data_IF_920236909280
#
_entry.id   IF_920236909280
#
_cell.length_a   1.000
_cell.length_b   1.000
_cell.length_c   1.000
_cell.angle_alpha   90.00
_cell.angle_beta   90.00
_cell.angle_gamma   90.00
#
_symmetry.space_group_name_H-M   'P 1'
#
loop_
_entity.id
_entity.type
_entity.pdbx_description
1 polymer ?
#
# COMPACT_ATOMS: atom_id res chain seq x y z
N UNK A 1 20.97 11.68 8.89
CA UNK A 1 20.71 10.51 10.13
C UNK A 1 20.94 8.81 10.14
N UNK A 2 21.57 8.49 10.82
CA UNK A 2 21.90 7.03 10.89
C UNK A 2 20.43 5.91 11.66
N UNK A 3 20.30 5.31 11.75
CA UNK A 3 19.35 4.13 11.75
C UNK A 3 19.31 3.82 12.98
N UNK A 4 18.67 3.79 14.04
CA UNK A 4 18.56 3.68 15.42
C UNK A 4 17.47 3.05 15.70
N UNK A 5 17.50 1.83 16.11
CA UNK A 5 16.57 0.80 16.28
C UNK A 5 15.95 1.21 17.74
N UNK A 6 16.41 1.46 18.80
CA UNK A 6 15.85 1.97 19.89
C UNK A 6 14.91 3.23 19.90
N UNK A 7 15.17 3.72 19.06
CA UNK A 7 14.19 4.78 18.78
C UNK A 7 13.04 5.00 17.95
N UNK A 8 12.45 3.39 17.14
CA UNK A 8 11.60 3.36 16.27
C UNK A 8 10.32 3.44 17.46
N UNK A 9 9.20 4.63 17.15
CA UNK A 9 7.84 4.21 17.55
C UNK A 9 7.13 2.85 17.18
N UNK A 10 5.90 2.94 17.69
CA UNK A 10 4.84 1.56 17.46
C UNK A 10 3.58 2.02 17.85
N UNK A 11 2.82 2.97 17.40
CA UNK A 11 1.45 3.41 17.35
C UNK A 11 1.04 2.41 17.12
N UNK A 12 -0.22 1.99 17.55
CA UNK A 12 -1.24 1.13 17.79
C UNK A 12 -1.71 0.87 16.11
N UNK A 13 -2.42 2.69 15.65
CA UNK A 13 -3.08 2.56 14.74
C UNK A 13 -2.31 1.66 13.41
N UNK A 14 -1.03 2.38 13.27
CA UNK A 14 0.05 1.33 12.23
C UNK A 14 0.16 0.00 12.38
N UNK A 15 0.41 -0.71 13.64
CA UNK A 15 0.38 -1.95 13.68
C UNK A 15 -0.65 -2.66 13.61
N UNK A 16 -1.96 -2.13 13.82
CA UNK A 16 -2.96 -2.77 13.14
C UNK A 16 -3.45 -2.53 11.98
N UNK A 17 -2.86 -1.81 11.48
CA UNK A 17 -3.12 -1.56 9.53
C UNK A 17 -2.14 -2.81 8.91
N UNK A 18 -0.46 -3.03 9.62
CA UNK A 18 0.12 -4.28 9.35
C UNK A 18 -0.35 -5.36 9.64
N UNK A 19 -1.12 -5.56 10.51
CA UNK A 19 -1.62 -6.64 10.83
C UNK A 19 -2.75 -7.16 10.54
N UNK A 20 -4.02 -5.98 10.01
CA UNK A 20 -4.57 -6.75 9.37
C UNK A 20 -4.34 -6.89 7.29
N UNK A 21 -3.36 -6.37 7.57
CA UNK A 21 -2.48 -6.56 6.05
C UNK A 21 -1.58 -7.86 5.77
N UNK A 22 -0.60 -7.92 6.85
CA UNK A 22 0.85 -8.72 6.28
C UNK A 22 0.53 -9.19 7.77
N UNK A 23 -0.57 -9.19 8.50
CA UNK A 23 -0.15 -10.54 9.64
C UNK A 23 0.27 -12.43 9.19
N UNK A 24 -0.41 -13.14 8.02
CA UNK A 24 0.61 -13.65 7.33
C UNK A 24 1.86 -13.77 7.59
N UNK A 25 2.49 -12.86 6.53
CA UNK A 25 4.34 -12.61 6.70
C UNK A 25 5.02 -12.73 7.97
N UNK A 26 4.20 -12.03 8.88
CA UNK A 26 4.85 -12.17 10.26
C UNK A 26 4.63 -13.67 11.01
N UNK A 27 3.47 -14.38 10.54
CA UNK A 27 3.36 -15.57 11.61
C UNK A 27 2.43 -15.73 12.81
N UNK A 28 1.28 -14.56 11.96
CA UNK A 28 0.03 -14.35 12.95
C UNK A 28 -1.31 -15.03 11.86
N UNK A 29 -1.08 -15.50 10.83
CA UNK A 29 -1.90 -15.52 9.96
C UNK A 29 -3.61 -16.13 10.46
N UNK A 30 -3.02 -16.84 11.69
CA UNK A 30 -4.69 -17.42 12.48
C UNK A 30 -5.12 -16.47 13.73
N UNK A 31 -4.35 -15.79 13.85
CA UNK A 31 -4.61 -14.42 14.81
C UNK A 31 -5.57 -13.39 14.26
N UNK A 32 -6.24 -13.26 15.88
CA UNK A 32 -7.07 -12.08 15.47
C UNK A 32 -6.84 -10.59 16.48
N UNK A 33 -6.65 -9.46 16.21
CA UNK A 33 -6.55 -8.54 16.47
C UNK A 33 -7.06 -8.27 17.98
N UNK A 34 -6.22 -8.69 19.03
CA UNK A 34 -6.73 -8.15 20.54
C UNK A 34 -5.50 -8.21 21.42
N UNK A 35 -5.35 -7.47 22.60
CA UNK A 35 -4.86 -6.78 23.34
C UNK A 35 -3.56 -8.21 23.59
N UNK A 36 -3.75 -9.15 23.53
CA UNK A 36 -2.73 -9.96 23.99
C UNK A 36 -1.84 -10.11 22.24
N UNK A 37 -2.58 -10.48 21.31
CA UNK A 37 -1.91 -10.33 20.05
C UNK A 37 -0.96 -9.14 19.39
N UNK A 38 -1.81 -7.81 20.03
CA UNK A 38 -1.09 -6.51 19.79
C UNK A 38 0.32 -6.58 20.41
N UNK A 39 0.71 -6.87 21.71
CA UNK A 39 2.18 -7.24 22.42
C UNK A 39 2.72 -8.11 21.61
N UNK A 40 2.04 -8.92 21.26
CA UNK A 40 3.11 -10.44 20.69
C UNK A 40 4.22 -9.97 19.56
N UNK A 41 2.95 -8.89 18.26
CA UNK A 41 3.17 -8.83 17.09
C UNK A 41 4.30 -7.51 17.12
N UNK A 42 3.93 -6.48 18.24
CA UNK A 42 4.77 -5.24 18.59
C UNK A 42 6.01 -5.81 18.81
N UNK A 43 6.03 -7.02 19.73
CA UNK A 43 7.74 -7.52 20.22
C UNK A 43 8.42 -8.31 18.89
N UNK A 44 7.00 -8.84 18.10
CA UNK A 44 7.94 -9.42 16.98
C UNK A 44 8.53 -8.49 16.32
N UNK A 45 7.82 -7.58 15.25
CA UNK A 45 8.58 -6.60 15.24
C UNK A 45 9.49 -5.92 15.51
N UNK A 46 9.51 -5.60 16.92
CA UNK A 46 10.89 -4.59 17.69
C UNK A 46 11.97 -5.82 17.60
N UNK A 47 11.85 -7.04 17.68
CA UNK A 47 13.31 -8.04 17.34
C UNK A 47 13.29 -8.23 16.00
N UNK A 48 12.44 -8.53 15.24
CA UNK A 48 13.09 -7.93 13.81
C UNK A 48 13.84 -6.85 13.08
N UNK A 49 13.28 -5.53 14.02
CA UNK A 49 13.99 -4.33 13.74
C UNK A 49 15.33 -4.42 14.42
N UNK A 50 15.20 -5.02 15.61
CA UNK A 50 16.61 -4.56 16.43
C UNK A 50 17.48 -5.96 16.28
N UNK A 51 17.79 -7.01 15.36
CA UNK A 51 18.52 -7.95 14.71
C UNK A 51 18.73 -7.89 13.51
N UNK A 52 18.16 -7.27 12.89
CA UNK A 52 18.05 -7.23 11.02
C UNK A 52 19.36 -6.08 10.47
N UNK A 53 20.17 -6.55 9.90
CA UNK A 53 21.24 -5.85 9.92
C UNK A 53 21.18 -4.56 8.62
N UNK A 54 20.54 -4.86 7.91
CA UNK A 54 20.33 -4.24 7.09
C UNK A 54 19.55 -3.07 6.53
N UNK A 55 19.94 -2.21 6.19
CA UNK A 55 18.66 -0.81 6.54
C UNK A 55 19.12 0.09 5.26
N UNK A 56 18.14 0.85 4.63
CA UNK A 56 18.39 1.57 3.24
C UNK A 56 17.65 2.65 3.43
N UNK A 57 17.95 4.01 2.97
CA UNK A 57 17.68 5.51 3.12
C UNK A 57 16.99 5.32 1.83
N UNK A 58 15.75 5.20 1.93
CA UNK A 58 15.21 5.96 0.65
C UNK A 58 13.82 6.98 1.13
N UNK A 59 12.47 6.69 0.25
CA UNK A 59 11.39 7.33 0.41
C UNK A 59 10.30 6.36 0.40
N UNK A 60 8.89 6.44 0.78
CA UNK A 60 8.17 5.64 1.37
C UNK A 60 6.97 6.63 1.14
N UNK A 61 5.70 6.26 0.13
CA UNK A 61 4.56 7.14 -0.40
C UNK A 61 4.58 8.32 0.56
N UNK A 62 5.64 9.39 -0.10
CA UNK A 62 6.00 10.60 -0.11
C UNK A 62 6.89 10.84 0.90
N UNK A 63 7.41 10.37 1.92
CA UNK A 63 7.74 10.63 3.02
C UNK A 63 9.72 10.06 2.75
N UNK A 64 10.36 10.59 3.52
CA UNK A 64 11.72 10.15 3.45
C UNK A 64 11.19 8.74 4.51
N UNK A 65 12.04 7.82 4.25
CA UNK A 65 11.60 6.18 5.39
C UNK A 65 13.02 5.23 4.84
N UNK A 66 13.17 4.79 6.35
CA UNK A 66 13.71 3.80 6.54
C UNK A 66 13.64 2.27 5.52
N UNK A 67 14.18 1.25 4.86
CA UNK A 67 13.49 -0.08 4.90
C UNK A 67 14.68 -0.71 5.55
N UNK A 68 14.17 -1.76 6.90
CA UNK A 68 14.87 -2.62 7.60
C UNK A 68 14.44 -3.99 6.99
N UNK A 69 15.92 -4.60 6.27
CA UNK A 69 15.28 -5.51 5.15
C UNK A 69 15.62 -7.13 5.68
N UNK A 70 15.76 -8.12 5.94
CA UNK A 70 16.18 -9.20 5.94
C UNK A 70 16.57 -9.83 4.36
N UNK A 71 18.29 -9.69 4.22
CA UNK A 71 18.61 -10.38 2.72
C UNK A 71 17.99 -12.21 2.30
N UNK A 72 17.66 -12.88 3.20
CA UNK A 72 17.71 -14.09 3.44
C UNK A 72 16.39 -14.42 3.08
N UNK A 73 15.55 -13.61 4.20
CA UNK A 73 13.97 -14.19 4.12
C UNK A 73 13.49 -13.26 3.32
N UNK A 74 14.25 -11.88 2.64
CA UNK A 74 12.86 -11.00 2.54
C UNK A 74 11.96 -10.22 3.21
N UNK A 75 11.49 -10.81 4.17
CA UNK A 75 10.94 -9.79 5.15
C UNK A 75 11.53 -8.44 5.20
N UNK A 76 10.67 -7.54 5.62
CA UNK A 76 11.02 -6.51 5.63
C UNK A 76 10.22 -5.46 6.50
N UNK A 77 10.51 -4.06 6.76
CA UNK A 77 9.75 -3.39 7.76
C UNK A 77 10.09 -1.87 7.28
N UNK A 78 9.48 -1.05 7.39
CA UNK A 78 9.54 0.09 6.81
C UNK A 78 9.00 1.48 7.86
N UNK A 79 9.91 2.06 8.48
CA UNK A 79 10.24 3.12 9.67
C UNK A 79 10.07 4.64 8.44
N UNK A 80 9.37 5.59 9.30
CA UNK A 80 9.45 6.92 8.64
C UNK A 80 11.09 7.89 9.38
N UNK A 81 11.46 8.04 8.40
CA UNK A 81 12.49 9.27 9.00
C UNK A 81 11.88 10.74 9.25
N UNK A 82 11.06 10.43 9.20
CA UNK A 82 10.34 11.69 9.81
C UNK A 82 10.57 12.15 10.64
N UNK A 83 9.58 13.46 12.27
CA UNK A 83 9.78 13.54 12.91
C UNK A 83 9.25 12.30 14.42
N UNK A 84 8.47 11.58 13.64
CA UNK A 84 7.79 10.74 14.19
C UNK A 84 8.88 8.85 14.43
N UNK A 85 9.70 9.21 13.80
CA UNK A 85 10.69 7.72 13.49
C UNK A 85 9.64 6.50 13.49
N UNK A 86 8.11 6.47 13.21
CA UNK A 86 6.99 5.67 13.57
C UNK A 86 7.63 4.36 12.20
N UNK A 87 7.29 3.09 13.22
CA UNK A 87 6.85 2.08 12.54
C UNK A 87 5.62 2.66 11.55
N UNK A 88 5.76 1.49 9.83
CA UNK A 88 4.32 2.20 9.09
C UNK A 88 3.91 1.20 8.78
N UNK A 89 5.06 0.39 8.01
CA UNK A 89 4.48 -1.04 7.59
C UNK A 89 5.38 -2.24 6.99
N UNK A 90 5.09 -3.32 6.95
CA UNK A 90 6.17 -4.32 6.85
C UNK A 90 5.47 -5.77 6.69
N UNK A 91 6.32 -6.35 5.55
CA UNK A 91 5.96 -7.82 5.26
C UNK A 91 6.86 -8.52 4.35
N UNK A 92 7.17 -9.55 3.65
CA UNK A 92 7.83 -10.36 2.82
C UNK A 92 8.14 -9.94 1.47
N UNK A 93 9.24 -9.36 0.98
CA UNK A 93 9.24 -9.02 0.11
C UNK A 93 9.47 -10.00 -1.14
N UNK A 94 8.51 -9.74 -2.27
CA UNK A 94 9.20 -10.77 -3.24
C UNK A 94 10.24 -10.43 -4.19
N UNK A 95 10.72 -11.30 -4.68
CA UNK A 95 11.77 -11.52 -5.46
C UNK A 95 12.41 -10.24 -5.87
N UNK A 96 11.79 -10.01 -7.12
CA UNK A 96 11.16 -8.55 -8.10
C UNK A 96 11.16 -7.28 -6.84
N UNK A 97 10.48 -7.35 -5.80
CA UNK A 97 10.36 -5.73 -4.74
C UNK A 97 11.85 -5.99 -4.03
N UNK A 98 12.26 -7.18 -3.81
CA UNK A 98 13.35 -7.32 -3.13
C UNK A 98 14.89 -6.47 -3.83
N UNK A 99 14.74 -6.68 -5.44
CA UNK A 99 15.91 -6.44 -6.02
C UNK A 99 16.05 -4.94 -6.17
N UNK A 100 14.75 -4.36 -5.95
CA UNK A 100 14.37 -2.99 -7.16
C UNK A 100 14.14 -2.34 -5.43
N UNK A 101 14.03 -2.37 -4.51
CA UNK A 101 14.01 -1.71 -3.02
C UNK A 101 15.87 -1.45 -2.33
N UNK A 102 16.61 -3.02 -3.09
CA UNK A 102 18.16 -2.89 -2.25
C UNK A 102 18.75 -2.36 -3.10
N UNK A 103 18.42 -2.11 -4.42
CA UNK A 103 19.75 -1.62 -5.53
C UNK A 103 19.86 -0.49 -6.33
N UNK A 104 20.67 0.21 -5.75
CA UNK A 104 20.57 1.99 -6.33
C UNK A 104 20.59 2.16 -7.94
N UNK A 105 19.81 3.35 -8.00
CA UNK A 105 19.13 4.10 -7.55
C UNK A 105 18.55 4.19 -6.83
N UNK A 106 17.65 2.93 -6.67
CA UNK A 106 16.12 2.53 -6.25
C UNK A 106 15.87 2.23 -4.89
N UNK A 107 16.66 2.53 -4.12
CA UNK A 107 17.38 1.70 -2.20
C UNK A 107 16.17 2.62 -1.89
N UNK A 108 14.59 1.39 -1.36
CA UNK A 108 13.24 1.83 -1.46
C UNK A 108 13.08 3.38 -2.46
N UNK A 109 12.90 3.00 -3.42
CA UNK A 109 12.11 3.40 -4.50
C UNK A 109 10.61 3.91 -4.62
N UNK A 110 9.64 4.72 -3.44
CA UNK A 110 8.05 3.73 -3.17
C UNK A 110 7.11 4.67 -4.49
N UNK A 111 8.02 4.56 -5.73
CA UNK A 111 6.83 4.83 -6.91
C UNK A 111 6.58 3.40 -7.57
N UNK A 112 7.32 2.17 -7.13
CA UNK A 112 7.17 0.87 -7.76
C UNK A 112 5.85 0.58 -6.56
N UNK A 113 6.19 0.98 -5.38
CA UNK A 113 4.97 0.35 -4.36
C UNK A 113 3.88 1.64 -4.14
N UNK A 114 3.47 2.45 -4.46
CA UNK A 114 2.61 3.00 -3.60
C UNK A 114 1.88 4.62 -4.80
N UNK A 115 1.93 4.67 -5.38
CA UNK A 115 1.51 6.07 -6.04
C UNK A 115 -0.10 5.76 -6.59
N UNK A 116 -0.30 4.53 -6.97
CA UNK A 116 -1.43 4.45 -7.28
C UNK A 116 -2.19 3.66 -5.97
N UNK A 117 -1.29 3.00 -4.97
CA UNK A 117 -1.60 2.33 -4.03
C UNK A 117 -2.24 3.43 -2.77
N UNK A 118 -2.20 4.38 -3.24
CA UNK A 118 -2.58 6.00 -1.75
C UNK A 118 -3.65 6.16 -2.40
N UNK A 119 -4.09 6.15 -3.94
CA UNK A 119 -5.29 6.69 -4.54
C UNK A 119 -6.27 5.48 -4.36
N UNK A 120 -6.19 4.34 -4.14
CA UNK A 120 -7.02 3.26 -4.19
C UNK A 120 -7.37 3.17 -2.88
N UNK A 121 -6.29 3.43 -1.92
CA UNK A 121 -6.78 3.77 -0.34
C UNK A 121 -7.73 4.83 0.10
N UNK A 122 -7.42 6.19 -0.25
CA UNK A 122 -8.77 6.95 -0.66
C UNK A 122 -9.70 7.01 -0.97
N UNK A 123 -9.89 6.00 -2.25
CA UNK A 123 -10.95 5.49 -2.77
C UNK A 123 -11.85 4.05 -2.05
N UNK A 124 -11.42 3.76 -1.33
CA UNK A 124 -11.68 2.60 -0.26
C UNK A 124 -12.27 3.45 1.07
N UNK A 125 -11.86 4.37 1.35
CA UNK A 125 -12.00 5.46 2.68
C UNK A 125 -13.49 6.01 1.99
N UNK A 126 -13.33 6.39 1.33
CA UNK A 126 -14.10 7.76 0.52
C UNK A 126 -15.77 6.79 0.62
N UNK A 127 -16.56 7.88 1.51
CA UNK A 127 -18.36 7.69 1.56
C UNK A 127 -18.74 8.92 0.45
N UNK A 128 -18.32 9.43 -0.66
CA UNK A 128 -18.88 10.59 -1.34
C UNK A 128 -18.56 10.17 -2.54
N UNK A 129 -19.80 10.51 -3.86
CA UNK A 129 -19.64 10.75 -4.93
C UNK A 129 -18.37 11.65 -5.23
N UNK A 130 -18.93 12.72 -4.94
CA UNK A 130 -17.53 13.48 -4.92
C UNK A 130 -16.18 13.97 -4.99
N UNK A 131 -15.86 13.19 -3.73
CA UNK A 131 -14.15 12.71 -3.76
C UNK A 131 -14.00 11.41 -4.22
N UNK A 132 -14.79 10.77 -4.88
CA UNK A 132 -14.28 9.75 -5.63
C UNK A 132 -13.99 10.42 -7.09
N UNK A 133 -14.84 10.83 -7.32
CA UNK A 133 -14.16 12.31 -8.68
C UNK A 133 -12.97 12.78 -9.15
N UNK A 134 -12.67 13.39 -7.72
CA UNK A 134 -11.38 14.39 -7.05
C UNK A 134 -10.65 12.92 -7.47
N UNK A 135 -10.77 11.51 -6.81
CA UNK A 135 -9.68 10.67 -6.52
C UNK A 135 -9.74 9.87 -8.08
N UNK A 136 -10.64 10.16 -8.51
CA UNK A 136 -10.86 9.42 -10.04
C UNK A 136 -9.27 10.25 -10.90
N UNK A 137 -9.79 11.39 -11.20
CA UNK A 137 -8.67 12.45 -11.45
C UNK A 137 -7.16 12.44 -11.26
N UNK A 138 -7.40 12.23 -10.15
CA UNK A 138 -6.14 12.26 -9.67
C UNK A 138 -5.45 10.61 -9.98
N UNK A 139 -6.13 9.55 -10.06
CA UNK A 139 -5.75 8.59 -10.40
C UNK A 139 -4.87 8.51 -11.70
N UNK A 140 -5.83 9.20 -13.16
CA UNK A 140 -5.55 9.46 -14.16
C UNK A 140 -4.53 10.29 -13.89
N UNK A 141 -4.21 11.51 -13.70
CA UNK A 141 -2.70 12.49 -13.84
C UNK A 141 -1.71 11.56 -13.23
N UNK A 142 -1.73 10.69 -12.51
CA UNK A 142 -0.89 9.66 -12.20
C UNK A 142 -0.80 8.66 -13.05
N UNK A 143 -1.34 8.25 -14.00
CA UNK A 143 -1.04 7.02 -14.55
C UNK A 143 -0.31 7.61 -15.70
N UNK A 144 -0.89 9.36 -16.19
CA UNK A 144 0.13 9.76 -17.87
C UNK A 144 1.63 10.09 -17.14
N UNK A 145 1.45 10.80 -15.94
CA UNK A 145 2.51 10.98 -15.50
C UNK A 145 3.98 9.57 -15.24
N UNK A 146 3.06 8.53 -14.94
CA UNK A 146 4.45 7.25 -14.59
C UNK A 146 4.01 5.96 -14.75
N UNK A 147 2.99 5.88 -15.61
CA UNK A 147 2.46 4.11 -15.87
C UNK A 147 3.22 3.75 -16.54
N UNK A 148 3.90 4.06 -17.46
CA UNK A 148 4.69 3.53 -18.91
C UNK A 148 6.08 2.82 -18.35
N UNK A 149 6.47 3.73 -17.20
CA UNK A 149 7.90 3.67 -16.80
C UNK A 149 8.32 3.17 -15.91
N UNK A 150 7.04 2.48 -15.41
CA UNK A 150 7.65 1.92 -13.59
C UNK A 150 7.05 0.90 -12.92
N UNK A 151 6.01 -0.33 -14.32
CA UNK A 151 5.37 -1.66 -13.94
C UNK A 151 4.97 -3.02 -15.02
N UNK A 152 5.71 -3.82 -14.47
CA UNK A 152 5.17 -4.90 -15.18
C UNK A 152 4.05 -5.18 -16.21
N UNK A 153 3.40 -5.89 -17.58
CA UNK A 153 2.55 -6.42 -18.01
C UNK A 153 1.59 -6.73 -17.63
N UNK A 154 1.75 -7.25 -15.68
CA UNK A 154 0.54 -7.84 -15.02
C UNK A 154 0.14 -6.71 -14.32
N UNK A 155 1.00 -5.94 -13.63
CA UNK A 155 0.45 -4.79 -13.12
C UNK A 155 -0.56 -3.21 -13.93
N UNK A 156 0.09 -3.53 -15.12
CA UNK A 156 -0.60 -2.66 -16.00
C UNK A 156 -1.71 -2.91 -16.10
N UNK A 157 -1.97 -4.42 -16.39
CA UNK A 157 -3.15 -4.92 -16.89
C UNK A 157 -4.29 -4.69 -15.52
N UNK A 158 -3.70 -4.88 -14.40
CA UNK A 158 -4.23 -5.01 -12.90
C UNK A 158 -4.63 -3.60 -13.36
N UNK A 159 -3.64 -2.28 -13.04
CA UNK A 159 -4.26 -1.00 -13.19
C UNK A 159 -5.23 -0.25 -14.84
N UNK A 160 -4.97 -0.96 -15.46
CA UNK A 160 -6.15 -1.05 -17.14
C UNK A 160 -7.03 -1.20 -16.62
N UNK A 161 -7.22 -2.81 -15.92
CA UNK A 161 -8.94 -3.23 -15.37
C UNK A 161 -9.30 -2.23 -14.82
N UNK A 162 -8.65 -1.55 -13.66
CA UNK A 162 -9.12 -0.70 -12.01
C UNK A 162 -9.93 0.43 -12.68
N UNK A 163 -8.86 0.92 -14.10
CA UNK A 163 -9.37 2.18 -14.73
C UNK A 163 -10.42 1.96 -15.89
N UNK A 164 -10.49 1.11 -16.21
CA UNK A 164 -11.63 0.62 -17.18
C UNK A 164 -13.18 0.47 -16.14
N UNK A 165 -12.64 0.24 -14.57
CA UNK A 165 -14.14 0.48 -13.53
C UNK A 165 -14.68 1.88 -13.43
N UNK A 166 -13.19 2.56 -13.37
CA UNK A 166 -13.50 4.13 -13.05
C UNK A 166 -14.08 4.94 -14.14
N UNK A 167 -13.89 4.47 -15.08
CA UNK A 167 -14.38 5.35 -16.53
C UNK A 167 -15.92 4.79 -16.53
N UNK A 168 -16.42 3.79 -16.21
CA UNK A 168 -17.80 3.01 -16.27
C UNK A 168 -18.39 4.13 -14.96
N UNK A 169 -17.57 4.24 -13.74
CA UNK A 169 -18.66 4.86 -12.77
C UNK A 169 -19.60 6.06 -12.90
N UNK A 170 -21.23 5.73 -12.48
CA UNK A 170 -21.90 6.86 -12.57
C UNK A 170 -22.24 6.86 -11.48
N UNK A 171 -22.28 8.61 -11.20
CA UNK A 171 -23.09 8.26 -9.45
C UNK A 171 -24.44 8.38 -9.89
N UNK A 172 -24.94 7.78 -8.70
CA UNK A 172 -26.03 7.20 -9.03
C UNK A 172 -27.61 8.47 -8.75
N UNK A 173 -26.93 9.76 -8.26
CA UNK A 173 -27.76 11.29 -8.50
C UNK A 173 -27.62 11.16 -10.30
N UNK A 174 -26.69 11.00 -11.25
CA UNK A 174 -26.42 11.33 -12.44
C UNK A 174 -27.17 9.71 -13.34
N UNK A 175 -27.19 8.43 -12.56
CA UNK A 175 -27.54 7.51 -13.38
C UNK A 175 -29.12 7.60 -13.63
N UNK A 176 -29.85 8.12 -13.08
CA UNK A 176 -31.19 8.30 -13.06
C UNK A 176 -31.45 9.67 -14.48
N UNK A 177 -30.41 10.35 -14.75
CA UNK A 177 -30.61 11.67 -15.80
C UNK A 177 -30.31 10.87 -17.00
N UNK A 178 -29.34 10.21 -16.92
CA UNK A 178 -28.55 9.43 -17.89
C UNK A 178 -29.27 8.26 -19.04
N UNK A 179 -30.02 7.17 -18.03
CA UNK A 179 -30.32 6.52 -18.80
C UNK A 179 -31.28 5.52 -17.92
N UNK A 180 -32.63 5.18 -18.09
CA UNK A 180 -33.18 4.60 -17.60
C UNK A 180 -32.83 3.04 -17.63
N UNK A 181 -32.37 2.80 -18.65
CA UNK A 181 -31.60 1.43 -18.64
C UNK A 181 -30.65 0.87 -18.71
N UNK A 182 -29.26 1.76 -17.93
CA UNK A 182 -28.14 1.68 -18.24
C UNK A 182 -28.04 0.74 -16.66
N UNK A 183 -28.00 -0.89 -16.69
CA UNK A 183 -28.07 -2.09 -15.91
C UNK A 183 -26.64 -2.01 -15.19
N UNK A 184 -25.55 -1.23 -15.33
CA UNK A 184 -24.17 -1.26 -15.06
C UNK A 184 -24.03 0.68 -13.95
N UNK A 185 -24.79 0.10 -13.19
CA UNK A 185 -24.43 0.94 -11.63
C UNK A 185 -23.30 0.87 -11.02
N UNK A 186 -22.00 0.36 -10.98
CA UNK A 186 -21.02 0.43 -9.85
C UNK A 186 -21.47 1.19 -9.15
N UNK A 187 -21.67 0.83 -8.19
CA UNK A 187 -22.14 1.57 -6.47
C UNK A 187 -20.83 1.38 -5.81
N UNK A 188 -21.12 2.76 -5.12
CA UNK A 188 -19.38 3.49 -4.59
C UNK A 188 -18.95 2.06 -3.77
N UNK A 189 -19.35 0.92 -3.54
CA UNK A 189 -19.29 -0.55 -2.78
C UNK A 189 -18.32 -1.19 -3.81
N UNK A 190 -18.91 -1.51 -5.39
CA UNK A 190 -18.26 -2.17 -5.96
C UNK A 190 -17.07 -1.53 -6.43
N UNK A 191 -17.03 0.03 -6.94
CA UNK A 191 -15.49 0.50 -7.38
C UNK A 191 -14.51 0.26 -5.75
N UNK A 192 -15.10 0.31 -4.55
CA UNK A 192 -14.25 0.48 -3.51
C UNK A 192 -14.09 -1.38 -3.34
N UNK A 193 -14.92 -1.87 -3.90
CA UNK A 193 -14.36 -3.66 -3.52
C UNK A 193 -13.62 -3.84 -4.72
N UNK A 194 -13.64 -3.76 -6.07
CA UNK A 194 -12.28 -3.44 -7.12
C UNK A 194 -10.89 -2.53 -6.90
N UNK A 195 -11.11 -1.54 -5.98
CA UNK A 195 -10.27 -0.82 -5.87
C UNK A 195 -9.05 -1.32 -4.41
N UNK A 196 -9.87 -2.50 -3.56
CA UNK A 196 -9.56 -3.56 -2.73
C UNK A 196 -8.61 -4.64 -3.44
N UNK A 197 -9.39 -5.34 -4.70
CA UNK A 197 -8.33 -5.93 -5.18
C UNK A 197 -7.25 -5.81 -5.78
N UNK A 198 -7.38 -4.50 -6.51
CA UNK A 198 -6.15 -4.25 -7.17
C UNK A 198 -5.22 -3.64 -6.85
N UNK A 199 -5.33 -3.14 -5.11
CA UNK A 199 -4.39 -2.68 -4.19
C UNK A 199 -4.10 -4.30 -4.02
N UNK A 200 -4.68 -5.18 -3.74
CA UNK A 200 -3.63 -6.27 -2.94
C UNK A 200 -2.75 -7.09 -4.13
N UNK A 201 -3.43 -6.83 -5.56
CA UNK A 201 -2.63 -7.50 -6.40
C UNK A 201 -1.70 -7.04 -6.76
N UNK A 202 -1.33 -5.40 -6.69
CA UNK A 202 -0.11 -4.77 -6.71
C UNK A 202 0.72 -5.11 -5.86
N UNK A 203 0.32 -4.99 -4.70
CA UNK A 203 0.50 -5.12 -3.20
C UNK A 203 1.58 -6.54 -3.50
N UNK A 204 1.26 -7.47 -4.23
CA UNK A 204 1.74 -8.75 -4.47
C UNK A 204 2.65 -8.58 -5.86
N UNK A 205 2.67 -8.17 -7.06
CA UNK A 205 3.48 -8.12 -7.90
C UNK A 205 4.09 -6.99 -8.57
N UNK A 206 4.13 -5.87 -7.37
CA UNK A 206 5.16 -4.57 -6.55
C UNK A 206 6.72 -5.56 -6.51
#
# INVERSE_FOLDING_TARGET
>A
MAFDPSKVEYPEPNLKHMFSRHKGDWGFKDKNWNNQTKVEFEDTIKKFIAVTPKVYAGTYRKGDAWLVVNLTTHQCAIVHRDASYAIWSGWILSDAQFVYATTPPYALGGGALTVFGDILESIIQTGSHNELDELTNKFFETYKAHGTERYDEASEKTLSNFFAALDNYIPPNMAAVISPQASHIHSLDEVTTRANRTLAVLEKNS
#
